data_IF_670411495366
#
_entry.id   IF_670411495366
#
_cell.length_a   1.000
_cell.length_b   1.000
_cell.length_c   1.000
_cell.angle_alpha   90.00
_cell.angle_beta   90.00
_cell.angle_gamma   90.00
#
_symmetry.space_group_name_H-M   'P 1'
#
loop_
_entity.id
_entity.type
_entity.pdbx_description
1 polymer ?
#
# COMPACT_ATOMS: atom_id res chain seq x y z
N UNK A 1 -31.49 25.97 -57.28
CA UNK A 1 -30.37 26.01 -56.50
C UNK A 1 -30.39 25.19 -55.25
N UNK A 2 -30.08 23.92 -55.62
CA UNK A 2 -30.68 22.76 -54.73
C UNK A 2 -30.57 22.61 -53.40
N UNK A 3 -31.72 22.25 -52.90
CA UNK A 3 -31.99 21.76 -51.26
C UNK A 3 -31.44 20.51 -51.38
N UNK A 4 -29.81 21.32 -50.94
CA UNK A 4 -29.29 19.55 -49.69
C UNK A 4 -29.88 19.69 -48.32
N UNK A 5 -31.30 18.99 -48.40
CA UNK A 5 -31.62 17.97 -47.30
C UNK A 5 -30.69 17.27 -46.83
N UNK A 6 -29.87 17.53 -45.90
CA UNK A 6 -29.38 17.09 -44.67
C UNK A 6 -30.09 15.73 -43.98
N UNK A 7 -30.16 14.69 -44.92
CA UNK A 7 -30.31 12.93 -44.91
C UNK A 7 -29.58 13.04 -44.01
N UNK A 8 -29.32 12.44 -42.77
CA UNK A 8 -28.83 11.77 -42.02
C UNK A 8 -29.26 10.47 -41.93
N UNK A 9 -29.01 9.30 -42.89
CA UNK A 9 -28.77 8.17 -43.04
C UNK A 9 -29.82 7.45 -41.80
N UNK A 10 -31.12 7.31 -42.16
CA UNK A 10 -32.23 6.55 -41.12
C UNK A 10 -31.58 5.28 -41.17
N UNK A 11 -30.57 4.94 -41.54
CA UNK A 11 -29.90 3.10 -41.14
C UNK A 11 -28.27 3.29 -40.84
N UNK A 12 -28.30 4.39 -40.51
CA UNK A 12 -26.61 4.52 -40.65
C UNK A 12 -26.75 4.26 -39.03
N UNK A 13 -27.37 4.52 -38.29
CA UNK A 13 -27.98 4.03 -36.90
C UNK A 13 -27.78 2.32 -36.02
N UNK A 14 -28.00 1.65 -37.55
CA UNK A 14 -28.54 0.38 -37.81
C UNK A 14 -27.12 -0.80 -38.08
N UNK A 15 -26.73 0.03 -38.85
CA UNK A 15 -25.68 -0.29 -39.22
C UNK A 15 -24.04 -0.03 -38.33
N UNK A 16 -24.11 0.74 -38.08
CA UNK A 16 -23.22 1.76 -36.38
C UNK A 16 -23.49 0.67 -35.11
N UNK A 17 -24.44 0.16 -35.11
CA UNK A 17 -25.07 -0.12 -33.85
C UNK A 17 -23.99 -1.14 -33.17
N UNK A 18 -23.42 -2.14 -33.62
CA UNK A 18 -22.92 -3.00 -32.79
C UNK A 18 -20.99 -2.12 -32.47
N UNK A 19 -21.03 -0.68 -33.18
CA UNK A 19 -19.48 0.02 -32.88
C UNK A 19 -19.88 0.76 -31.45
N UNK A 20 -21.39 1.30 -31.78
CA UNK A 20 -21.78 2.33 -30.94
C UNK A 20 -21.94 1.69 -29.01
N UNK A 21 -22.30 0.40 -29.00
CA UNK A 21 -22.49 -0.37 -28.18
C UNK A 21 -21.26 -1.30 -27.41
N UNK A 22 -20.26 -1.11 -28.02
CA UNK A 22 -18.88 -1.42 -27.88
C UNK A 22 -18.11 -0.03 -27.29
N UNK A 23 -18.12 0.79 -27.99
CA UNK A 23 -18.20 2.03 -27.22
C UNK A 23 -18.57 2.49 -25.94
N UNK A 24 -19.95 2.41 -25.44
CA UNK A 24 -20.73 2.54 -24.80
C UNK A 24 -20.59 1.67 -23.48
N UNK A 25 -20.14 0.35 -24.17
CA UNK A 25 -19.55 -0.75 -22.83
C UNK A 25 -18.11 -0.76 -22.37
N UNK A 26 -17.53 0.14 -23.32
CA UNK A 26 -16.48 0.79 -23.08
C UNK A 26 -16.32 1.45 -21.73
N UNK A 27 -16.59 2.66 -22.29
CA UNK A 27 -17.17 3.60 -21.74
C UNK A 27 -17.73 3.60 -20.24
N UNK A 28 -19.17 2.97 -20.14
CA UNK A 28 -19.17 2.40 -19.14
C UNK A 28 -18.60 1.76 -17.90
N UNK A 29 -17.76 0.48 -18.62
CA UNK A 29 -16.88 -0.29 -17.90
C UNK A 29 -15.40 0.43 -17.32
N UNK A 30 -14.56 1.72 -17.84
CA UNK A 30 -13.95 2.73 -17.86
C UNK A 30 -14.42 3.55 -16.64
N UNK A 31 -15.83 3.93 -16.63
CA UNK A 31 -16.41 5.22 -15.87
C UNK A 31 -16.32 4.46 -14.47
N UNK A 32 -17.18 2.83 -14.44
CA UNK A 32 -16.93 2.17 -13.24
C UNK A 32 -15.60 1.69 -12.67
N UNK A 33 -15.28 1.00 -13.17
CA UNK A 33 -13.84 1.07 -13.09
C UNK A 33 -13.17 1.67 -12.36
N UNK A 34 -12.83 3.06 -12.73
CA UNK A 34 -11.88 4.26 -12.18
C UNK A 34 -12.71 4.48 -11.05
N UNK A 35 -14.04 4.17 -10.42
CA UNK A 35 -14.58 4.25 -9.46
C UNK A 35 -14.19 3.13 -7.97
N UNK A 36 -14.47 1.89 -8.60
CA UNK A 36 -14.52 0.89 -7.65
C UNK A 36 -12.82 0.82 -7.52
N UNK A 37 -12.31 0.56 -8.65
CA UNK A 37 -10.52 0.70 -8.14
C UNK A 37 -9.95 1.78 -7.21
N UNK A 38 -10.36 3.29 -7.32
CA UNK A 38 -9.96 4.44 -6.22
C UNK A 38 -10.64 3.48 -4.58
N UNK A 39 -11.60 3.35 -4.38
CA UNK A 39 -12.14 2.41 -3.26
C UNK A 39 -11.32 1.05 -3.02
N UNK A 40 -11.13 0.36 -3.79
CA UNK A 40 -10.64 -0.81 -3.88
C UNK A 40 -9.11 -0.45 -3.36
N UNK A 41 -8.10 0.09 -3.96
CA UNK A 41 -7.25 0.76 -3.56
C UNK A 41 -6.78 1.33 -1.98
N UNK A 42 -8.06 2.27 -1.94
CA UNK A 42 -7.78 3.16 -0.73
C UNK A 42 -8.24 1.30 0.70
N UNK A 43 -9.19 1.08 0.14
CA UNK A 43 -9.52 -0.12 1.05
C UNK A 43 -8.25 -1.15 1.57
N UNK A 44 -7.31 -1.83 0.66
CA UNK A 44 -6.27 -2.28 0.71
C UNK A 44 -5.14 -1.59 1.21
N UNK A 45 -4.68 -0.51 0.65
CA UNK A 45 -3.68 0.67 1.27
C UNK A 45 -4.69 0.68 2.50
N UNK A 46 -5.48 1.42 3.24
CA UNK A 46 -5.63 1.19 4.56
C UNK A 46 -5.37 0.10 5.39
N UNK A 47 -6.00 -1.08 4.97
CA UNK A 47 -5.90 -2.72 5.63
C UNK A 47 -4.15 -2.80 5.75
N UNK A 48 -3.20 -3.11 4.63
CA UNK A 48 -2.49 -3.17 4.66
C UNK A 48 -1.24 -2.29 5.56
N UNK A 49 -1.45 -1.14 5.51
CA UNK A 49 -1.14 -0.06 5.99
C UNK A 49 -1.38 -0.24 8.16
N UNK A 50 -2.51 -0.22 8.23
CA UNK A 50 -2.29 -0.90 9.40
C UNK A 50 -1.54 -1.79 9.63
N UNK A 51 -1.65 -3.21 8.97
CA UNK A 51 -1.09 -4.39 9.79
C UNK A 51 0.77 -3.94 9.83
N UNK A 52 0.91 -3.31 8.99
CA UNK A 52 2.40 -3.09 8.38
C UNK A 52 2.34 -1.99 10.37
N UNK A 53 1.88 -1.47 10.54
CA UNK A 53 2.13 0.04 11.50
C UNK A 53 1.76 -0.76 12.39
N UNK A 54 0.77 -1.51 13.17
CA UNK A 54 0.40 -2.72 14.25
C UNK A 54 1.99 -2.94 13.97
N UNK A 55 2.77 -3.98 13.18
CA UNK A 55 3.89 -4.48 13.61
C UNK A 55 4.91 -3.84 14.15
N UNK A 56 5.29 -2.73 13.72
CA UNK A 56 6.26 -1.45 13.82
C UNK A 56 6.20 -1.32 15.15
N UNK A 57 4.84 -0.78 15.36
CA UNK A 57 4.22 -0.09 16.95
C UNK A 57 4.61 -1.11 17.92
N UNK A 58 4.85 -2.59 17.63
CA UNK A 58 4.96 -3.30 18.57
C UNK A 58 6.25 -3.73 18.92
N UNK A 59 7.13 -3.44 18.03
CA UNK A 59 8.50 -3.61 18.38
C UNK A 59 9.18 -2.39 18.51
N UNK A 60 8.82 -1.07 18.41
CA UNK A 60 8.84 0.11 18.88
C UNK A 60 8.94 0.34 20.54
N UNK A 61 7.49 -0.66 20.90
CA UNK A 61 7.09 -0.81 22.53
C UNK A 61 8.11 -1.50 23.32
N UNK A 62 7.65 -2.73 22.42
CA UNK A 62 9.13 -3.65 23.10
C UNK A 62 10.48 -3.36 23.40
N UNK A 63 11.52 -2.29 22.40
CA UNK A 63 12.45 -1.97 22.27
C UNK A 63 12.21 -0.56 23.43
N UNK A 64 11.32 0.02 23.29
CA UNK A 64 11.41 1.04 24.89
C UNK A 64 11.07 1.00 26.10
N UNK A 65 10.36 -0.23 26.13
CA UNK A 65 10.27 -1.43 27.56
C UNK A 65 11.79 -1.72 27.87
N UNK A 66 12.62 -2.51 27.06
CA UNK A 66 13.72 -2.94 27.33
C UNK A 66 14.79 -2.22 27.19
N UNK A 67 14.89 -0.63 26.59
CA UNK A 67 15.71 0.42 27.16
C UNK A 67 15.46 0.90 28.18
N UNK A 68 14.08 0.89 28.83
CA UNK A 68 13.65 1.18 30.22
C UNK A 68 14.11 0.13 31.11
N UNK A 69 14.29 -0.99 31.13
CA UNK A 69 14.50 -2.08 31.99
C UNK A 69 16.07 -1.89 32.15
N UNK A 70 16.73 -1.77 30.93
CA UNK A 70 18.50 -1.28 31.08
C UNK A 70 18.55 -0.41 31.84
N UNK A 71 17.91 0.71 32.10
CA UNK A 71 18.41 1.70 32.93
C UNK A 71 18.16 1.40 34.21
N UNK A 72 17.50 0.37 34.43
CA UNK A 72 17.10 0.21 35.97
C UNK A 72 18.43 -1.21 36.68
N UNK A 73 18.75 -1.91 35.69
CA UNK A 73 19.16 -2.94 35.87
C UNK A 73 19.99 -3.59 34.74
N UNK A 74 21.04 -2.55 34.44
CA UNK A 74 21.71 -2.73 33.38
C UNK A 74 22.82 -4.00 33.30
N UNK A 75 23.09 -4.49 35.01
CA UNK A 75 23.84 -5.69 34.89
C UNK A 75 23.09 -6.97 34.45
N UNK A 76 21.93 -7.03 34.43
CA UNK A 76 21.35 -8.57 33.72
C UNK A 76 21.16 -8.37 32.29
N UNK A 77 21.54 -7.29 31.79
CA UNK A 77 21.66 -7.24 30.21
C UNK A 77 23.18 -7.76 29.53
N UNK A 78 23.02 -8.84 28.85
CA UNK A 78 24.60 -9.23 28.32
C UNK A 78 24.74 -8.16 27.47
N UNK A 79 25.96 -7.57 26.88
CA UNK A 79 26.18 -6.71 25.85
C UNK A 79 25.54 -7.36 24.68
N UNK A 80 25.76 -8.39 24.33
CA UNK A 80 24.81 -9.18 23.02
C UNK A 80 23.16 -8.85 22.90
N UNK A 81 22.76 -8.92 24.23
CA UNK A 81 21.44 -8.40 24.09
C UNK A 81 21.27 -6.90 23.85
N UNK A 82 22.53 -6.13 24.63
CA UNK A 82 21.94 -4.75 24.52
C UNK A 82 22.29 -3.92 22.72
N UNK A 83 23.20 -4.99 22.30
CA UNK A 83 23.34 -4.49 20.77
C UNK A 83 22.13 -4.98 19.71
N UNK A 84 21.58 -6.52 20.21
CA UNK A 84 20.29 -6.69 19.42
C UNK A 84 19.42 -6.15 19.41
N UNK A 85 18.92 -5.06 20.84
CA UNK A 85 17.83 -4.34 20.98
C UNK A 85 18.56 -3.05 19.92
N UNK A 86 19.82 -2.45 20.09
CA UNK A 86 20.12 -0.88 19.17
C UNK A 86 20.08 -1.27 18.05
N UNK A 87 20.34 -2.62 17.56
CA UNK A 87 20.11 -3.13 15.84
C UNK A 87 19.04 -3.11 15.54
N UNK A 88 17.69 -3.22 16.12
CA UNK A 88 16.47 -3.55 15.64
C UNK A 88 15.93 -2.22 15.92
N UNK A 89 16.38 -1.38 17.36
CA UNK A 89 15.90 -0.05 17.01
C UNK A 89 16.39 0.86 15.77
N UNK A 90 18.07 0.56 14.93
CA UNK A 90 18.43 1.16 14.18
C UNK A 90 17.50 0.36 12.55
N UNK A 91 16.99 -0.33 12.99
CA UNK A 91 16.02 -0.71 11.83
C UNK A 91 14.68 -0.20 11.84
N UNK A 92 14.54 -0.27 12.83
CA UNK A 92 13.21 0.95 13.10
C UNK A 92 13.16 2.19 12.89
N UNK A 93 14.28 2.57 13.00
CA UNK A 93 14.67 4.12 12.78
C UNK A 93 14.40 4.31 10.97
N UNK A 94 15.26 3.58 10.24
CA UNK A 94 15.60 3.40 9.04
C UNK A 94 14.06 3.31 8.39
N UNK A 95 13.35 3.04 9.08
CA UNK A 95 12.07 2.13 8.26
C UNK A 95 11.27 3.09 6.91
N UNK A 96 11.04 3.23 5.67
CA UNK A 96 10.53 4.45 5.18
C UNK A 96 9.13 4.66 5.17
N UNK A 97 8.53 5.19 6.44
CA UNK A 97 6.67 5.47 6.94
C UNK A 97 6.11 6.23 5.55
N UNK A 98 7.12 7.05 4.56
CA UNK A 98 6.29 8.07 3.52
C UNK A 98 6.99 7.65 2.57
N UNK A 99 7.24 6.37 2.15
CA UNK A 99 7.93 6.07 1.11
C UNK A 99 7.63 4.00 0.58
N UNK A 100 6.29 4.07 0.43
CA UNK A 100 5.02 2.64 0.77
C UNK A 100 6.37 1.73 -0.72
N UNK A 101 6.94 2.28 -1.63
CA UNK A 101 7.42 1.34 -2.49
C UNK A 101 8.88 1.75 -2.62
N UNK A 102 9.64 2.00 -1.86
CA UNK A 102 10.97 1.64 -1.22
C UNK A 102 11.37 0.26 -1.28
N UNK A 103 12.02 -0.42 -1.64
CA UNK A 103 12.70 -1.69 -2.25
C UNK A 103 13.23 -2.27 -0.88
N UNK A 104 13.56 -1.47 -0.16
CA UNK A 104 13.98 -1.59 1.61
C UNK A 104 13.20 -2.35 2.60
N UNK A 105 11.69 -1.84 2.29
CA UNK A 105 10.95 -2.05 3.27
C UNK A 105 10.74 -3.65 3.78
N UNK A 106 11.02 -4.41 2.07
CA UNK A 106 10.84 -5.90 2.68
C UNK A 106 11.80 -6.35 3.86
N UNK A 107 13.24 -5.77 3.48
CA UNK A 107 14.85 -6.43 4.09
C UNK A 107 14.38 -5.94 5.18
N UNK A 108 13.73 -4.69 5.53
CA UNK A 108 13.90 -4.16 6.95
C UNK A 108 12.98 -5.49 7.91
N UNK A 109 11.96 -5.40 7.23
CA UNK A 109 10.88 -6.25 7.67
C UNK A 109 11.40 -7.53 8.59
N UNK A 110 11.93 -8.32 7.28
CA UNK A 110 12.38 -9.25 7.63
C UNK A 110 13.09 -9.45 8.35
N UNK A 111 14.20 -8.43 8.37
CA UNK A 111 15.11 -8.54 9.52
C UNK A 111 14.76 -8.41 10.91
N UNK A 112 13.56 -7.54 11.28
CA UNK A 112 12.42 -7.40 12.45
C UNK A 112 12.50 -8.40 12.63
N UNK A 113 11.42 -9.28 11.77
CA UNK A 113 10.85 -10.67 12.50
C UNK A 113 11.80 -11.72 12.63
N UNK A 114 13.19 -11.70 12.13
CA UNK A 114 14.09 -12.46 12.22
C UNK A 114 14.84 -12.05 13.57
N UNK A 115 14.86 -10.88 13.61
CA UNK A 115 15.70 -10.43 15.11
C UNK A 115 14.71 -10.48 16.26
N UNK A 116 14.01 -10.29 16.29
CA UNK A 116 12.41 -10.55 17.41
C UNK A 116 12.27 -12.27 17.78
N UNK A 117 12.96 -12.74 16.55
CA UNK A 117 12.03 -14.47 17.22
C UNK A 117 13.90 -14.96 17.30
N UNK A 118 14.98 -14.44 17.43
CA UNK A 118 16.02 -15.20 17.13
C UNK A 118 16.78 -14.02 19.11
#
# INVERSE_FOLDING_TARGET
MESQSQFVDIFDSSLNLEETHYKEGYDEGYKDGLVAGKEDAKQVGLKSGFEIGEELGFYRGCINLWNSAMKVALAHFSTRIQNSIKQMEDLIDRYPLLDPEDESIQVIMDSLRLKFRS
#
